data_IF_659899598357
#
_entry.id   IF_659899598357
#
_cell.length_a   1.000
_cell.length_b   1.000
_cell.length_c   1.000
_cell.angle_alpha   90.00
_cell.angle_beta   90.00
_cell.angle_gamma   90.00
#
_symmetry.space_group_name_H-M   'P 1'
#
loop_
_entity.id
_entity.type
_entity.pdbx_description
1 polymer ?
#
# COMPACT_ATOMS: atom_id res chain seq x y z
N UNK A 1 13.58 6.03 -7.26
CA UNK A 1 12.31 5.27 -6.74
C UNK A 1 12.28 3.91 -6.41
N UNK A 2 12.52 2.80 -5.85
CA UNK A 2 12.09 1.60 -5.58
C UNK A 2 11.20 0.91 -5.26
N UNK A 3 11.26 -0.38 -5.26
CA UNK A 3 9.71 -0.98 -5.38
C UNK A 3 10.34 -2.18 -3.94
N UNK A 4 8.96 -1.92 -3.20
CA UNK A 4 8.62 -2.67 -2.10
C UNK A 4 8.74 -4.48 -2.48
N UNK A 5 9.41 -5.23 -1.82
CA UNK A 5 10.08 -6.14 -2.10
C UNK A 5 8.72 -7.59 -2.19
N UNK A 6 7.62 -7.45 -1.33
CA UNK A 6 6.30 -7.94 -1.50
C UNK A 6 6.00 -7.32 -2.76
N UNK A 7 6.17 -6.36 -3.07
CA UNK A 7 5.85 -6.06 -4.34
C UNK A 7 5.61 -6.58 -5.74
N UNK A 8 6.89 -7.47 -5.86
CA UNK A 8 7.81 -8.14 -7.09
C UNK A 8 6.49 -9.23 -7.39
N UNK A 9 6.03 -10.24 -6.62
CA UNK A 9 5.36 -10.69 -6.82
C UNK A 9 3.61 -10.76 -7.74
N UNK A 10 2.78 -9.84 -6.81
CA UNK A 10 2.02 -9.04 -7.34
C UNK A 10 2.24 -8.39 -8.70
N UNK A 11 3.30 -7.86 -8.96
CA UNK A 11 3.27 -7.00 -10.31
C UNK A 11 3.89 -8.28 -11.24
N UNK A 12 4.66 -8.80 -11.26
CA UNK A 12 4.90 -10.63 -11.69
C UNK A 12 3.26 -10.88 -12.25
N UNK A 13 2.66 -11.04 -11.41
CA UNK A 13 1.65 -11.85 -11.87
C UNK A 13 0.20 -11.00 -12.47
N UNK A 14 0.20 -9.70 -12.56
CA UNK A 14 -0.08 -8.72 -12.78
C UNK A 14 0.07 -8.50 -14.49
N UNK A 15 1.71 -8.74 -14.59
CA UNK A 15 1.89 -8.94 -16.07
C UNK A 15 1.22 -9.87 -16.45
N UNK A 16 1.36 -11.27 -15.77
CA UNK A 16 1.28 -12.19 -16.89
C UNK A 16 -0.57 -12.35 -17.14
N UNK A 17 -1.04 -11.52 -16.16
CA UNK A 17 -2.60 -11.33 -16.22
C UNK A 17 -2.64 -10.42 -17.13
N UNK A 18 -2.09 -9.84 -17.28
CA UNK A 18 -2.37 -8.44 -18.68
C UNK A 18 -2.43 -9.28 -19.99
N UNK A 19 -0.78 -9.57 -20.07
CA UNK A 19 -0.63 -10.80 -21.06
C UNK A 19 -1.77 -11.26 -21.51
N UNK A 20 -1.90 -12.38 -20.47
CA UNK A 20 -3.34 -13.39 -20.83
C UNK A 20 -4.52 -12.68 -21.86
N UNK A 21 -4.71 -11.91 -20.68
CA UNK A 21 -6.15 -10.90 -21.52
C UNK A 21 -5.91 -10.44 -22.51
N UNK A 22 -4.45 -9.57 -22.97
CA UNK A 22 -4.55 -8.52 -24.27
C UNK A 22 -4.19 -9.79 -25.42
N UNK A 23 -3.76 -10.93 -25.08
CA UNK A 23 -3.57 -12.33 -25.88
C UNK A 23 -5.22 -12.99 -26.51
N UNK A 24 -5.73 -13.04 -25.64
CA UNK A 24 -6.74 -13.47 -25.87
C UNK A 24 -8.12 -13.06 -26.87
N UNK A 25 -8.00 -11.36 -26.40
CA UNK A 25 -8.42 -10.35 -26.88
C UNK A 25 -8.14 -10.11 -28.73
N UNK A 26 -6.88 -10.05 -28.35
CA UNK A 26 -5.75 -9.85 -29.82
C UNK A 26 -6.13 -11.25 -30.93
N UNK A 27 -6.33 -12.21 -30.09
CA UNK A 27 -6.84 -13.71 -30.91
C UNK A 27 -8.36 -13.63 -31.38
N UNK A 28 -9.06 -13.13 -30.40
CA UNK A 28 -10.92 -13.56 -30.10
C UNK A 28 -11.34 -12.47 -31.13
N UNK A 29 -10.66 -10.99 -31.17
CA UNK A 29 -11.47 -9.92 -31.27
C UNK A 29 -10.52 -8.93 -32.15
N UNK A 30 -9.87 -9.71 -33.07
CA UNK A 30 -9.04 -9.20 -34.07
C UNK A 30 -9.42 -7.41 -34.72
N UNK A 31 -10.82 -7.88 -34.95
CA UNK A 31 -11.60 -7.10 -36.10
C UNK A 31 -12.01 -5.83 -35.02
N UNK A 32 -12.75 -6.15 -33.73
CA UNK A 32 -13.09 -4.93 -32.77
C UNK A 32 -12.34 -4.05 -32.40
N UNK A 33 -11.34 -3.15 -33.54
CA UNK A 33 -10.65 -1.59 -33.19
C UNK A 33 -11.16 -1.48 -31.53
N UNK A 34 -12.39 -0.57 -31.50
CA UNK A 34 -12.64 -0.17 -30.52
C UNK A 34 -12.13 -0.81 -28.93
N UNK A 35 -12.70 -2.39 -28.99
CA UNK A 35 -12.56 -2.97 -27.86
C UNK A 35 -11.27 -3.43 -27.91
N UNK A 36 -10.15 -3.83 -28.64
CA UNK A 36 -8.77 -4.14 -28.14
C UNK A 36 -8.20 -2.78 -27.56
N UNK A 37 -8.42 -1.36 -28.06
CA UNK A 37 -8.12 -0.03 -27.46
C UNK A 37 -8.05 -0.05 -26.32
N UNK A 38 -9.44 -0.17 -25.99
CA UNK A 38 -10.21 0.00 -24.44
C UNK A 38 -9.58 -0.76 -23.66
N UNK A 39 -9.39 -2.23 -23.96
CA UNK A 39 -8.35 -3.03 -23.25
C UNK A 39 -7.23 -3.05 -22.83
N UNK A 40 -6.65 -2.54 -23.83
CA UNK A 40 -4.97 -2.07 -24.02
C UNK A 40 -4.69 -1.14 -22.86
N UNK A 41 -5.94 -0.07 -22.74
CA UNK A 41 -5.87 1.64 -22.03
C UNK A 41 -5.99 1.14 -20.54
N UNK A 42 -7.39 0.18 -20.50
CA UNK A 42 -7.54 -0.27 -18.61
C UNK A 42 -6.22 -1.57 -18.47
N UNK A 43 -5.57 -2.46 -18.98
CA UNK A 43 -4.74 -3.54 -18.71
C UNK A 43 -3.60 -2.13 -18.39
N UNK A 44 -3.13 -0.69 -19.46
CA UNK A 44 -2.12 -0.38 -18.98
C UNK A 44 -2.51 0.43 -17.53
N UNK A 45 -3.46 1.11 -17.43
CA UNK A 45 -4.25 1.75 -16.11
C UNK A 45 -3.98 0.61 -14.86
N UNK A 46 -4.63 -0.51 -14.75
CA UNK A 46 -3.65 -1.43 -13.58
C UNK A 46 -2.60 -1.64 -13.29
N UNK A 47 -1.84 -1.88 -14.90
CA UNK A 47 -0.56 -2.39 -14.09
C UNK A 47 0.82 -0.95 -13.13
N UNK A 48 0.01 0.59 -13.85
CA UNK A 48 0.49 1.72 -13.34
C UNK A 48 -0.23 1.91 -11.86
N UNK A 49 -1.57 1.55 -11.73
CA UNK A 49 -2.16 1.23 -10.44
C UNK A 49 -1.24 0.03 -9.71
N UNK A 50 -0.87 -0.69 -10.11
CA UNK A 50 0.10 -1.75 -9.12
C UNK A 50 1.24 -1.13 -8.66
N UNK A 51 1.81 -0.76 -9.15
CA UNK A 51 3.24 -0.17 -9.91
C UNK A 51 3.12 1.16 -8.70
N UNK A 52 2.68 1.62 -8.57
CA UNK A 52 2.39 2.81 -7.83
C UNK A 52 2.13 2.10 -6.40
N UNK A 53 1.04 1.67 -6.25
CA UNK A 53 0.98 0.50 -4.94
C UNK A 53 1.90 0.29 -4.20
N UNK A 54 2.61 -0.73 -4.84
CA UNK A 54 4.39 -0.92 -4.35
C UNK A 54 5.18 -0.28 -4.60
N UNK A 55 5.52 1.03 -4.53
CA UNK A 55 6.09 1.84 -4.50
C UNK A 55 6.88 2.57 -3.73
N UNK A 56 8.70 2.61 -3.19
CA UNK A 56 8.82 2.85 -2.14
C UNK A 56 9.86 4.05 -2.87
N UNK A 57 9.10 5.61 -2.79
CA UNK A 57 10.76 6.53 -2.67
C UNK A 57 10.97 6.82 -1.78
N UNK A 58 12.47 7.29 -2.09
CA UNK A 58 13.47 7.72 -0.91
C UNK A 58 13.16 9.23 -0.48
N UNK A 59 12.79 8.74 1.27
CA UNK A 59 12.04 10.42 1.65
C UNK A 59 13.45 10.59 2.50
N UNK A 60 12.93 12.47 2.56
CA UNK A 60 14.12 13.05 3.94
C UNK A 60 12.65 13.19 5.02
N UNK A 61 13.46 12.35 6.38
CA UNK A 61 12.67 12.55 7.66
C UNK A 61 13.44 13.71 7.99
N UNK A 62 12.81 14.63 8.96
CA UNK A 62 12.75 14.87 10.37
C UNK A 62 13.47 14.12 11.09
N UNK A 63 15.12 13.76 11.55
CA UNK A 63 15.11 13.22 12.29
C UNK A 63 15.51 14.05 14.02
N UNK A 64 15.29 13.22 15.22
CA UNK A 64 16.04 13.82 16.31
C UNK A 64 15.07 12.75 17.39
N UNK A 65 15.85 12.99 18.68
CA UNK A 65 15.80 11.58 20.13
C UNK A 65 14.59 11.60 20.21
N UNK A 66 14.64 13.07 20.53
CA UNK A 66 12.82 13.44 20.85
C UNK A 66 11.38 13.93 20.03
N UNK A 67 11.91 12.97 19.04
CA UNK A 67 10.80 13.30 17.48
C UNK A 67 9.92 11.98 17.57
N UNK A 68 8.89 12.00 17.48
CA UNK A 68 7.88 10.68 16.77
C UNK A 68 7.50 11.21 15.51
N UNK A 69 8.02 10.46 14.41
CA UNK A 69 7.96 10.92 12.98
C UNK A 69 7.00 10.13 12.63
N UNK A 70 6.03 10.72 11.66
CA UNK A 70 5.12 10.15 10.78
C UNK A 70 5.23 8.51 10.21
N UNK A 71 4.46 7.79 10.57
CA UNK A 71 4.85 6.33 10.05
C UNK A 71 4.54 6.02 8.96
N UNK A 72 3.20 6.59 8.45
CA UNK A 72 3.21 6.16 6.92
C UNK A 72 2.27 7.73 6.38
N UNK A 73 2.18 7.25 5.10
CA UNK A 73 1.19 8.18 3.87
C UNK A 73 -0.12 8.14 4.16
N UNK A 74 -0.70 9.01 4.66
CA UNK A 74 -2.25 9.43 4.81
C UNK A 74 -3.16 10.45 5.45
N UNK A 75 -4.01 10.32 5.62
CA UNK A 75 -4.87 11.17 6.23
C UNK A 75 -5.10 11.01 7.74
N UNK A 76 -4.68 11.87 8.72
CA UNK A 76 -5.07 11.83 9.89
C UNK A 76 -6.33 11.94 10.07
N UNK A 77 -6.84 10.91 10.59
CA UNK A 77 -8.80 10.55 11.09
C UNK A 77 -9.16 10.50 12.35
N UNK A 78 -8.44 10.35 13.40
CA UNK A 78 -8.22 10.22 14.74
C UNK A 78 -7.26 10.94 15.58
N UNK A 79 -7.16 11.30 16.37
CA UNK A 79 -6.47 12.19 17.49
C UNK A 79 -7.77 12.06 18.96
N UNK A 80 -7.62 11.09 19.82
CA UNK A 80 -8.13 11.22 20.56
C UNK A 80 -7.29 10.11 22.19
N UNK A 81 -8.11 10.55 23.53
CA UNK A 81 -7.81 9.78 24.35
C UNK A 81 -8.29 8.35 24.29
N UNK A 82 -8.19 7.28 24.39
CA UNK A 82 -8.23 5.55 24.96
C UNK A 82 -7.91 4.93 25.60
N UNK A 83 -8.77 3.87 26.00
CA UNK A 83 -8.39 2.81 27.19
C UNK A 83 -7.78 1.77 26.01
N UNK A 84 -5.89 1.31 25.98
CA UNK A 84 -5.41 0.23 25.39
C UNK A 84 -5.36 -0.93 26.09
N UNK A 85 -6.32 -1.69 25.96
CA UNK A 85 -6.32 -3.12 26.77
C UNK A 85 -5.17 -4.59 26.50
N UNK A 86 -4.56 -4.33 25.77
CA UNK A 86 -3.58 -5.21 25.72
C UNK A 86 -2.20 -5.06 26.52
N UNK A 87 -1.28 -3.98 26.15
CA UNK A 87 -0.01 -4.21 26.76
C UNK A 87 0.05 -3.22 28.13
N UNK A 88 -0.55 -1.80 27.81
CA UNK A 88 -0.29 -1.06 28.98
C UNK A 88 -1.50 -0.84 29.51
N UNK A 89 -2.83 -0.94 29.17
CA UNK A 89 -3.94 -1.39 30.45
C UNK A 89 -4.30 -0.60 31.16
N UNK A 90 -4.04 1.17 30.44
CA UNK A 90 -4.36 2.44 30.64
C UNK A 90 -5.01 3.15 29.72
N UNK A 91 -5.29 4.50 29.96
CA UNK A 91 -5.81 5.68 29.01
C UNK A 91 -4.25 6.18 28.52
N UNK A 92 -4.44 6.17 26.65
CA UNK A 92 -3.62 6.65 26.23
C UNK A 92 -3.63 7.34 24.82
N UNK A 93 -3.06 8.41 24.27
CA UNK A 93 -3.09 8.73 23.00
C UNK A 93 -3.38 8.23 21.52
N UNK A 94 -4.05 8.25 21.17
CA UNK A 94 -4.53 7.10 20.08
C UNK A 94 -4.05 8.32 18.84
N UNK A 95 -3.36 7.90 17.89
CA UNK A 95 -3.85 8.56 17.08
C UNK A 95 -3.61 7.76 15.18
N UNK A 96 -4.53 7.97 14.31
CA UNK A 96 -4.90 6.93 13.40
C UNK A 96 -4.37 7.27 12.16
N UNK A 97 -4.14 7.33 10.83
CA UNK A 97 -3.82 7.68 9.73
C UNK A 97 -4.48 6.49 9.25
N UNK A 98 -5.30 7.18 7.75
CA UNK A 98 -5.52 6.18 6.76
C UNK A 98 -4.89 6.44 5.74
N UNK A 99 -4.38 5.12 4.95
CA UNK A 99 -3.80 5.52 3.72
C UNK A 99 -4.93 4.89 2.89
N UNK A 100 -4.83 5.67 1.31
CA UNK A 100 -5.81 5.98 0.99
C UNK A 100 -4.73 4.52 -0.63
N UNK A 101 -5.55 4.10 -1.52
CA UNK A 101 -5.14 3.35 -2.39
C UNK A 101 -4.03 4.11 -3.57
N UNK A 102 -3.95 5.40 -3.36
CA UNK A 102 -2.76 6.30 -3.81
C UNK A 102 -1.52 6.94 -3.29
N UNK A 103 -1.86 6.75 -1.91
CA UNK A 103 -0.39 6.42 -0.78
C UNK A 103 0.55 5.59 -1.06
N UNK A 104 1.64 5.76 -0.48
CA UNK A 104 2.81 4.96 0.31
C UNK A 104 2.47 3.74 1.01
N UNK A 105 1.88 2.82 0.39
CA UNK A 105 1.65 1.34 1.42
C UNK A 105 2.75 0.89 1.98
N UNK A 106 3.50 1.85 3.24
CA UNK A 106 4.64 1.04 4.17
C UNK A 106 4.36 1.77 4.94
N UNK A 107 4.36 0.65 6.24
CA UNK A 107 4.43 1.27 7.81
C UNK A 107 6.01 1.16 7.80
N UNK A 108 5.93 2.75 8.71
CA UNK A 108 7.71 2.25 9.17
C UNK A 108 7.57 2.81 10.68
N UNK A 109 8.68 2.54 11.52
CA UNK A 109 8.61 2.76 13.11
C UNK A 109 8.89 4.14 13.20
N UNK A 110 7.88 4.70 13.95
CA UNK A 110 7.45 6.52 14.51
C UNK A 110 8.69 6.92 15.23
N UNK A 111 9.57 5.69 15.87
CA UNK A 111 10.32 6.04 16.54
C UNK A 111 11.63 5.22 17.19
N UNK A 112 12.83 5.22 17.59
CA UNK A 112 13.88 4.27 17.47
C UNK A 112 13.57 3.25 19.11
N UNK A 113 13.79 1.41 18.98
CA UNK A 113 13.73 0.98 19.93
C UNK A 113 13.53 -0.51 19.97
N UNK A 114 13.13 -1.05 21.05
CA UNK A 114 12.71 -2.33 20.88
C UNK A 114 11.31 -2.83 20.83
N UNK A 115 11.01 -3.82 19.96
CA UNK A 115 9.37 -4.29 19.62
C UNK A 115 9.50 -5.13 21.41
N UNK A 116 8.79 -4.79 22.12
CA UNK A 116 8.45 -5.71 23.23
C UNK A 116 7.27 -6.24 23.36
N UNK A 117 6.47 -5.90 22.49
CA UNK A 117 5.13 -7.00 22.15
C UNK A 117 4.58 -7.06 21.22
N UNK A 118 3.94 -7.87 20.83
CA UNK A 118 3.17 -8.21 18.91
C UNK A 118 2.21 -9.15 19.29
N UNK A 119 0.77 -9.11 18.71
CA UNK A 119 -0.20 -9.69 18.87
C UNK A 119 -0.98 -9.65 17.46
N UNK A 120 -1.31 -10.57 16.51
CA UNK A 120 -2.08 -10.66 15.93
C UNK A 120 -3.28 -10.96 15.84
N UNK A 121 -4.60 -10.28 15.34
CA UNK A 121 -5.70 -9.93 15.31
C UNK A 121 -6.62 -10.27 14.27
N UNK A 122 -7.30 -11.75 14.00
CA UNK A 122 -8.06 -11.87 13.02
C UNK A 122 -8.62 -11.11 12.53
N UNK A 123 -8.70 -10.38 11.37
CA UNK A 123 -9.81 -9.45 11.05
C UNK A 123 -11.30 -10.26 10.27
N UNK A 124 -11.87 -9.23 9.83
CA UNK A 124 -13.06 -10.07 9.40
C UNK A 124 -12.49 -10.77 7.67
N UNK A 125 -11.42 -10.30 6.69
CA UNK A 125 -11.28 -10.16 5.80
C UNK A 125 -9.30 -10.40 5.43
#
# INVERSE_FOLDING_TARGET
MTIHKEGYTSIALTVLFIFIINAVVEYRFADAFVLRWFVYIISFALFITVLQFFRNPKRNFTDGENLIICPADGKVVVIEETEEGEYFKDRRLQVSIFMSPVNVHINRNPISGVVKFFKYHPGKY
#
